data_IF_241286445054
#
_entry.id   IF_241286445054
#
_cell.length_a   1.000
_cell.length_b   1.000
_cell.length_c   1.000
_cell.angle_alpha   90.00
_cell.angle_beta   90.00
_cell.angle_gamma   90.00
#
_symmetry.space_group_name_H-M   'P 1'
#
loop_
_entity.id
_entity.type
_entity.pdbx_description
1 polymer ?
#
# COMPACT_ATOMS: atom_id res chain seq x y z
N UNK A 1 39.59 11.16 35.64
CA UNK A 1 39.60 11.77 33.74
C UNK A 1 40.21 10.55 33.06
N UNK A 2 39.31 10.19 32.08
CA UNK A 2 38.23 10.69 30.98
C UNK A 2 38.32 8.87 30.17
N UNK A 3 36.78 8.09 29.54
CA UNK A 3 36.30 9.25 28.86
C UNK A 3 34.99 8.87 28.93
N UNK A 4 33.83 9.52 29.38
CA UNK A 4 32.25 8.76 28.97
C UNK A 4 31.94 8.29 27.74
N UNK A 5 31.39 7.22 27.63
CA UNK A 5 30.91 6.64 26.04
C UNK A 5 29.77 7.69 26.07
N UNK A 6 29.65 8.33 24.94
CA UNK A 6 28.37 9.29 24.52
C UNK A 6 27.76 8.31 23.66
N UNK A 7 26.72 7.92 24.15
CA UNK A 7 25.60 6.84 23.31
C UNK A 7 24.55 7.76 22.86
N UNK A 8 24.61 9.24 22.16
CA UNK A 8 24.23 10.07 21.45
C UNK A 8 25.45 10.76 20.72
N UNK A 9 25.17 10.18 19.11
CA UNK A 9 25.86 11.70 18.47
C UNK A 9 25.37 13.47 18.20
N UNK A 10 26.74 13.68 18.43
CA UNK A 10 26.31 15.21 18.42
C UNK A 10 25.50 15.72 16.96
N UNK A 11 24.70 16.02 17.32
CA UNK A 11 23.81 16.36 15.71
C UNK A 11 24.28 17.50 15.67
N UNK A 12 25.19 17.42 14.55
CA UNK A 12 25.17 19.11 13.70
C UNK A 12 24.14 19.83 13.51
N UNK A 13 23.80 21.18 13.46
CA UNK A 13 22.92 22.37 13.59
C UNK A 13 23.09 22.36 12.16
N UNK A 14 22.15 21.86 10.80
CA UNK A 14 22.46 21.85 9.52
C UNK A 14 21.62 23.48 9.30
N UNK A 15 21.07 24.32 9.95
CA UNK A 15 20.17 25.61 10.13
C UNK A 15 21.57 26.64 9.72
N UNK A 16 22.58 26.56 10.25
CA UNK A 16 23.83 27.60 10.04
C UNK A 16 24.54 27.35 8.24
N UNK A 17 24.22 26.32 7.86
CA UNK A 17 25.26 25.78 6.37
C UNK A 17 24.14 26.53 5.38
N UNK A 18 22.73 26.65 5.42
CA UNK A 18 21.84 27.62 4.88
C UNK A 18 21.89 28.52 4.66
N UNK A 19 22.02 29.48 5.53
CA UNK A 19 22.77 30.71 6.03
C UNK A 19 23.93 31.73 5.52
N UNK A 20 25.23 31.00 5.87
CA UNK A 20 26.16 31.39 5.56
C UNK A 20 26.80 30.99 3.90
N UNK A 21 26.13 29.76 3.41
CA UNK A 21 26.25 29.69 1.94
C UNK A 21 25.10 29.91 1.17
N UNK A 22 24.51 30.94 1.82
CA UNK A 22 23.00 31.92 0.77
C UNK A 22 23.72 33.32 0.05
N UNK A 23 25.28 33.21 0.17
CA UNK A 23 26.21 34.35 -0.96
C UNK A 23 26.27 33.80 -1.83
N UNK A 24 26.91 32.43 -1.42
CA UNK A 24 27.51 31.27 -2.66
C UNK A 24 26.59 30.93 -3.34
N UNK A 25 25.36 30.41 -3.12
CA UNK A 25 24.53 30.29 -3.82
C UNK A 25 24.07 30.97 -4.86
N UNK A 26 23.59 32.70 -4.41
CA UNK A 26 23.21 33.73 -5.22
C UNK A 26 24.30 34.24 -6.20
N UNK A 27 25.37 34.14 -5.50
CA UNK A 27 26.55 34.52 -6.44
C UNK A 27 26.64 33.31 -7.93
N UNK A 28 26.30 31.98 -7.83
CA UNK A 28 26.32 31.43 -8.66
C UNK A 28 25.43 31.32 -10.10
N UNK A 29 24.27 32.50 -9.78
CA UNK A 29 22.94 32.87 -10.12
C UNK A 29 22.80 34.47 -10.95
N UNK A 30 24.73 34.51 -10.78
CA UNK A 30 24.04 36.41 -10.94
C UNK A 30 25.99 36.38 -12.18
N UNK A 31 26.47 35.18 -12.68
CA UNK A 31 26.77 34.99 -14.14
C UNK A 31 27.09 34.53 -15.42
N UNK A 32 26.85 35.21 -16.33
CA UNK A 32 26.74 34.53 -17.53
C UNK A 32 26.33 33.15 -17.94
N UNK A 33 25.14 32.91 -18.55
CA UNK A 33 24.84 31.79 -18.66
C UNK A 33 25.67 30.75 -19.77
N UNK A 34 27.10 31.17 -19.94
CA UNK A 34 27.64 30.82 -21.00
C UNK A 34 28.80 30.24 -20.51
N UNK A 35 29.02 29.91 -18.96
CA UNK A 35 30.41 29.81 -18.23
C UNK A 35 29.61 28.62 -17.41
N UNK A 36 30.83 27.11 -17.89
CA UNK A 36 30.58 25.97 -17.40
C UNK A 36 31.03 26.27 -16.24
N UNK A 37 30.02 26.02 -15.15
CA UNK A 37 30.29 25.69 -13.92
C UNK A 37 31.60 24.61 -13.78
N UNK A 38 32.63 24.89 -12.84
CA UNK A 38 33.67 23.71 -12.78
C UNK A 38 33.59 23.08 -11.50
N UNK A 39 33.42 21.48 -12.01
CA UNK A 39 33.26 20.65 -10.97
C UNK A 39 34.21 20.63 -9.48
N UNK A 40 33.24 20.78 -8.12
CA UNK A 40 33.86 21.16 -7.03
C UNK A 40 33.75 20.07 -6.00
N UNK A 41 33.51 20.40 -4.88
CA UNK A 41 34.11 19.93 -3.53
C UNK A 41 32.83 19.71 -2.81
N UNK A 42 32.01 20.56 -3.25
CA UNK A 42 30.39 20.69 -2.82
C UNK A 42 29.24 19.97 -3.77
N UNK A 43 29.77 19.95 -4.81
CA UNK A 43 28.89 19.38 -5.43
C UNK A 43 29.21 17.51 -5.07
N UNK A 44 29.87 17.19 -4.79
CA UNK A 44 30.52 15.62 -4.30
C UNK A 44 29.76 15.79 -2.91
N UNK A 45 29.76 16.98 -2.04
CA UNK A 45 28.90 16.95 -1.01
C UNK A 45 27.34 16.85 -0.95
N UNK A 46 26.88 17.43 -1.82
CA UNK A 46 25.58 17.42 -2.13
C UNK A 46 25.19 15.57 -2.43
N UNK A 47 25.81 15.04 -3.22
CA UNK A 47 25.48 13.84 -3.45
C UNK A 47 25.90 12.68 -2.60
N UNK A 48 26.05 12.95 -1.43
CA UNK A 48 26.65 11.85 -0.28
C UNK A 48 25.69 12.89 1.11
N UNK A 49 25.01 14.05 0.81
CA UNK A 49 25.15 14.17 2.43
C UNK A 49 24.09 13.62 3.08
N UNK A 50 23.00 13.22 2.04
CA UNK A 50 21.47 12.82 2.07
C UNK A 50 21.33 11.29 2.27
N UNK A 51 22.83 10.17 2.42
CA UNK A 51 22.43 8.75 2.84
C UNK A 51 22.25 9.20 3.96
N UNK A 52 21.57 7.95 4.59
CA UNK A 52 21.04 7.71 6.17
C UNK A 52 21.89 6.71 6.23
N UNK A 53 22.61 6.58 7.97
CA UNK A 53 23.41 5.90 8.38
C UNK A 53 22.56 4.59 8.56
N UNK A 54 23.38 3.38 8.41
CA UNK A 54 22.82 1.79 8.61
C UNK A 54 22.09 1.99 9.61
N UNK A 55 22.95 2.70 10.80
CA UNK A 55 23.19 2.13 12.73
C UNK A 55 22.26 3.41 13.00
N UNK A 56 21.87 4.13 12.36
CA UNK A 56 20.95 5.34 13.07
C UNK A 56 20.22 5.94 11.75
N UNK A 57 18.36 6.51 12.56
CA UNK A 57 17.98 6.78 11.48
C UNK A 57 18.18 8.38 10.74
N UNK A 58 19.54 9.10 11.05
CA UNK A 58 19.77 10.25 10.41
C UNK A 58 21.12 10.05 9.59
N UNK A 59 20.65 11.26 8.68
CA UNK A 59 21.64 11.78 7.59
C UNK A 59 23.07 11.27 7.97
N UNK A 60 24.22 11.04 6.68
CA UNK A 60 25.80 11.05 7.27
C UNK A 60 26.12 12.48 7.52
N UNK A 61 25.12 13.76 7.26
CA UNK A 61 25.87 15.08 7.45
C UNK A 61 25.12 15.35 8.77
N UNK A 62 24.00 15.39 8.79
CA UNK A 62 23.46 15.01 10.46
C UNK A 62 24.39 14.53 11.73
N UNK A 63 24.95 13.68 11.22
CA UNK A 63 25.50 12.42 12.17
C UNK A 63 27.04 12.86 11.96
N UNK A 64 27.54 13.91 11.22
CA UNK A 64 29.11 14.74 10.80
C UNK A 64 29.83 13.62 10.27
N UNK A 65 29.27 12.34 10.12
CA UNK A 65 30.26 11.49 9.40
C UNK A 65 31.13 11.54 7.92
N UNK A 66 30.46 12.73 7.28
CA UNK A 66 30.73 13.57 5.99
C UNK A 66 30.80 14.53 6.68
N UNK A 67 31.87 15.80 5.71
CA UNK A 67 32.22 16.77 5.62
C UNK A 67 32.81 17.24 4.55
N UNK A 68 32.64 18.44 3.99
CA UNK A 68 32.80 19.26 2.82
C UNK A 68 34.60 19.25 3.28
N UNK A 69 35.48 19.66 3.84
CA UNK A 69 36.36 19.73 4.47
C UNK A 69 37.39 18.55 4.14
N UNK A 70 36.96 17.10 4.29
CA UNK A 70 37.14 15.99 4.02
C UNK A 70 37.21 15.28 2.60
N UNK A 71 36.89 16.24 1.71
CA UNK A 71 36.36 15.83 0.20
C UNK A 71 37.89 16.43 -0.18
N UNK A 72 37.99 15.96 -1.51
CA UNK A 72 39.66 16.11 -2.26
C UNK A 72 39.24 15.82 -3.40
N UNK A 73 39.49 17.07 -4.57
CA UNK A 73 38.99 16.74 -6.00
C UNK A 73 40.56 17.08 -6.72
N UNK A 74 40.90 16.49 -7.53
CA UNK A 74 41.80 16.56 -8.75
C UNK A 74 41.56 16.24 -10.08
N UNK A 75 40.81 17.29 -10.97
CA UNK A 75 40.38 17.07 -11.85
C UNK A 75 41.47 16.94 -12.71
N UNK A 76 42.59 17.12 -12.91
CA UNK A 76 43.56 17.07 -14.05
C UNK A 76 43.90 15.35 -13.94
N UNK A 77 43.74 14.41 -12.53
CA UNK A 77 44.08 13.11 -12.64
C UNK A 77 42.57 12.43 -12.47
N UNK A 78 41.74 13.07 -12.89
CA UNK A 78 40.25 12.43 -12.29
C UNK A 78 40.04 11.64 -11.30
N UNK A 79 40.59 12.41 -10.22
CA UNK A 79 40.72 11.63 -8.83
C UNK A 79 39.90 12.41 -7.82
N UNK A 80 38.79 11.54 -7.08
CA UNK A 80 38.11 11.82 -5.96
C UNK A 80 38.83 10.47 -4.30
N UNK A 81 39.07 11.80 -3.60
CA UNK A 81 38.93 11.15 -2.09
C UNK A 81 38.52 11.94 -1.39
N UNK A 82 37.54 11.02 -0.64
CA UNK A 82 37.20 11.24 0.79
C UNK A 82 37.23 10.41 1.55
N UNK A 83 37.66 11.60 2.96
CA UNK A 83 37.34 10.69 4.19
C UNK A 83 36.15 10.99 5.14
N UNK A 84 35.55 9.59 5.30
CA UNK A 84 34.56 9.70 6.37
C UNK A 84 35.13 9.21 7.39
N UNK A 85 34.04 9.99 8.98
CA UNK A 85 34.40 9.35 10.09
C UNK A 85 32.83 8.91 10.56
N UNK A 86 33.19 7.86 11.06
CA UNK A 86 32.33 6.84 11.70
C UNK A 86 31.61 7.03 12.78
N UNK A 87 30.50 7.05 13.14
CA UNK A 87 30.01 8.20 14.55
C UNK A 87 30.47 7.56 16.10
N UNK A 88 31.19 6.34 15.86
CA UNK A 88 31.77 5.52 16.90
C UNK A 88 32.76 4.97 16.73
N UNK A 89 33.97 4.96 17.56
CA UNK A 89 35.75 4.10 17.01
C UNK A 89 35.44 2.67 17.17
N UNK A 90 34.34 2.47 17.64
CA UNK A 90 33.79 0.47 17.10
C UNK A 90 33.03 0.37 16.62
N UNK A 91 32.23 1.17 15.59
CA UNK A 91 31.05 1.46 14.85
C UNK A 91 31.28 0.09 13.88
N UNK A 92 30.34 -1.15 13.84
CA UNK A 92 30.42 -2.67 13.34
C UNK A 92 29.83 -2.62 11.75
N UNK A 93 29.08 -1.28 11.56
CA UNK A 93 28.97 -0.61 10.06
C UNK A 93 29.97 0.53 9.28
N UNK A 94 30.87 0.34 9.69
CA UNK A 94 31.92 1.43 9.22
C UNK A 94 32.17 0.93 7.28
N UNK A 95 32.38 -0.91 7.56
CA UNK A 95 32.51 -0.30 6.05
C UNK A 95 31.15 -0.29 4.98
N UNK A 96 29.81 -0.59 5.77
CA UNK A 96 28.99 -0.56 4.74
C UNK A 96 28.50 1.00 4.88
N UNK A 97 28.92 1.94 5.58
CA UNK A 97 29.13 3.27 5.25
C UNK A 97 30.18 3.53 4.20
N UNK A 98 31.25 2.96 4.20
CA UNK A 98 32.02 3.09 2.89
C UNK A 98 31.91 2.58 2.10
N UNK A 99 31.17 1.50 2.11
CA UNK A 99 31.06 1.02 0.39
C UNK A 99 29.51 1.93 -0.30
N UNK A 100 28.73 2.15 0.90
CA UNK A 100 27.47 2.91 0.34
C UNK A 100 28.11 4.44 -0.52
N UNK A 101 28.67 4.97 0.31
CA UNK A 101 29.50 6.60 0.07
C UNK A 101 30.14 5.58 -1.55
N UNK A 102 31.04 4.78 -1.84
CA UNK A 102 31.73 4.51 -2.78
C UNK A 102 31.13 4.12 -4.04
N UNK A 103 29.21 3.61 -3.62
CA UNK A 103 28.79 2.87 -4.85
C UNK A 103 27.70 4.13 -5.04
N UNK A 104 27.73 5.17 -4.32
CA UNK A 104 26.57 6.32 -4.76
C UNK A 104 27.51 7.23 -5.62
N UNK A 105 29.14 7.49 -5.13
CA UNK A 105 29.82 8.31 -5.84
C UNK A 105 29.77 8.04 -7.65
N UNK A 106 29.83 6.01 -7.47
CA UNK A 106 30.33 5.46 -8.96
C UNK A 106 28.90 5.61 -9.57
N UNK A 107 28.04 5.73 -9.19
CA UNK A 107 26.73 5.96 -10.15
C UNK A 107 26.29 7.08 -10.23
N UNK A 108 26.71 8.27 -9.69
CA UNK A 108 26.32 9.55 -10.07
C UNK A 108 27.26 10.32 -10.79
N UNK A 109 28.79 9.84 -10.77
CA UNK A 109 30.03 10.19 -11.53
C UNK A 109 30.47 9.65 -12.89
N UNK A 110 31.10 10.54 -13.49
CA UNK A 110 31.38 10.15 -14.92
C UNK A 110 32.35 8.78 -14.88
N UNK A 111 32.51 7.77 -15.27
CA UNK A 111 33.50 6.76 -15.47
C UNK A 111 34.95 6.82 -15.18
N UNK A 112 35.04 8.16 -15.77
CA UNK A 112 36.65 8.52 -16.01
C UNK A 112 37.03 9.25 -14.46
N UNK A 113 35.99 9.22 -13.13
CA UNK A 113 36.68 9.45 -12.00
C UNK A 113 36.75 8.44 -11.24
N UNK A 114 38.27 8.26 -10.63
CA UNK A 114 38.61 7.13 -9.71
C UNK A 114 38.44 7.72 -8.49
N UNK A 115 37.39 7.24 -7.89
CA UNK A 115 36.56 7.32 -6.63
C UNK A 115 37.37 6.52 -5.47
N UNK A 116 38.56 6.99 -4.20
CA UNK A 116 38.70 6.48 -3.36
C UNK A 116 38.21 6.93 -1.47
N UNK A 117 37.50 6.29 -1.61
CA UNK A 117 36.75 6.05 0.20
C UNK A 117 37.82 5.79 1.06
N UNK A 118 37.46 6.14 2.47
CA UNK A 118 39.21 6.04 3.20
C UNK A 118 38.21 6.93 4.77
N UNK A 119 38.39 5.72 5.72
CA UNK A 119 38.20 6.46 6.96
C UNK A 119 39.10 7.42 7.50
N UNK A 120 38.34 7.85 8.11
CA UNK A 120 39.59 9.83 8.71
C UNK A 120 40.31 8.48 10.00
N UNK A 121 41.87 8.74 9.75
CA UNK A 121 42.92 8.55 10.40
C UNK A 121 42.28 8.64 11.92
N UNK A 122 42.65 7.57 12.71
CA UNK A 122 42.61 7.53 14.31
C UNK A 122 40.98 7.64 14.14
N UNK A 123 40.00 7.71 13.49
CA UNK A 123 38.72 7.93 14.09
C UNK A 123 38.04 6.27 13.87
N UNK A 124 39.03 5.30 13.74
CA UNK A 124 37.84 3.90 13.83
C UNK A 124 39.29 2.82 14.22
N UNK A 125 38.40 1.92 15.29
CA UNK A 125 40.02 1.25 16.11
C UNK A 125 40.68 -0.05 15.33
N UNK A 126 39.57 -0.42 14.00
CA UNK A 126 40.02 -0.98 13.05
C UNK A 126 40.15 -0.67 11.46
N UNK A 127 40.88 0.64 11.70
CA UNK A 127 40.83 1.28 10.55
C UNK A 127 41.61 0.88 9.61
N UNK A 128 42.71 0.43 9.57
CA UNK A 128 43.83 -0.43 8.51
C UNK A 128 42.86 -1.74 8.13
N UNK A 129 41.66 -2.28 8.47
CA UNK A 129 41.15 -3.54 8.38
C UNK A 129 40.23 -3.08 7.43
N UNK A 130 39.31 -2.19 7.65
CA UNK A 130 38.46 -1.06 7.11
C UNK A 130 38.45 -0.98 5.89
N UNK A 131 40.09 -0.71 6.04
CA UNK A 131 40.60 0.94 4.73
C UNK A 131 41.11 -0.53 3.72
N UNK A 132 41.48 -1.37 4.83
CA UNK A 132 42.02 -2.88 3.38
C UNK A 132 41.00 -3.41 2.64
N UNK A 133 39.59 -3.61 2.99
CA UNK A 133 38.26 -4.07 2.71
C UNK A 133 37.48 -3.02 1.65
N UNK A 134 37.61 -1.75 2.02
CA UNK A 134 37.39 -0.97 0.85
C UNK A 134 38.11 -0.86 -0.46
N UNK A 135 39.27 -1.00 -0.05
CA UNK A 135 40.28 -1.08 -1.29
C UNK A 135 40.51 -2.31 -2.09
N UNK A 136 39.75 -3.70 -1.66
CA UNK A 136 39.60 -4.63 -2.21
C UNK A 136 38.82 -4.99 -3.44
N UNK A 137 39.60 -4.57 -4.80
CA UNK A 137 38.79 -4.57 -6.02
C UNK A 137 38.32 -5.77 -6.61
N UNK A 138 38.48 -6.75 -6.09
CA UNK A 138 37.87 -7.85 -6.28
C UNK A 138 36.61 -8.66 -5.17
N UNK A 139 36.74 -8.12 -4.19
CA UNK A 139 35.36 -7.90 -3.06
C UNK A 139 34.44 -6.57 -3.34
N UNK A 140 35.04 -5.87 -4.45
CA UNK A 140 34.42 -4.77 -4.29
C UNK A 140 33.27 -5.25 -5.82
N UNK A 141 34.06 -5.55 -6.99
CA UNK A 141 33.65 -6.21 -8.23
C UNK A 141 32.87 -7.30 -7.70
N UNK A 142 32.90 -8.38 -6.77
CA UNK A 142 32.24 -9.32 -6.35
C UNK A 142 30.89 -8.81 -5.52
N UNK A 143 30.73 -7.60 -4.72
CA UNK A 143 29.74 -7.03 -4.21
C UNK A 143 29.01 -6.40 -5.19
N UNK A 144 29.39 -5.88 -6.63
CA UNK A 144 29.32 -5.11 -7.94
C UNK A 144 28.86 -6.12 -9.35
N UNK A 145 29.02 -7.44 -8.93
CA UNK A 145 28.82 -8.04 -10.29
C UNK A 145 27.78 -9.25 -9.93
N UNK A 146 26.84 -9.63 -9.92
CA UNK A 146 25.65 -10.76 -9.21
C UNK A 146 25.89 -11.50 -10.70
N UNK A 147 26.99 -11.84 -11.45
CA UNK A 147 26.98 -12.94 -12.50
C UNK A 147 28.55 -13.52 -12.60
N UNK A 148 28.23 -14.92 -11.82
CA UNK A 148 29.12 -16.20 -12.34
C UNK A 148 30.22 -16.13 -10.92
N UNK A 149 30.49 -16.74 -9.83
CA UNK A 149 31.54 -17.48 -9.65
C UNK A 149 30.70 -18.73 -8.45
N UNK A 150 30.43 -19.66 -8.89
CA UNK A 150 29.90 -20.71 -7.95
C UNK A 150 30.71 -21.52 -7.53
N UNK A 151 30.59 -21.83 -6.08
CA UNK A 151 30.40 -23.17 -5.73
C UNK A 151 31.10 -24.11 -4.36
N UNK A 152 32.35 -23.00 -3.25
CA UNK A 152 32.72 -22.86 -2.50
C UNK A 152 31.80 -22.45 -1.09
N UNK A 153 31.85 -20.60 -1.54
CA UNK A 153 30.99 -20.21 -0.40
C UNK A 153 29.65 -20.75 -0.19
N UNK A 154 29.18 -21.42 -1.03
CA UNK A 154 27.56 -21.93 -1.15
C UNK A 154 27.13 -22.55 -0.36
N UNK A 155 28.02 -23.60 0.35
CA UNK A 155 28.04 -23.98 1.39
C UNK A 155 27.86 -23.21 3.07
N UNK A 156 28.01 -22.39 3.41
CA UNK A 156 29.04 -21.89 4.57
C UNK A 156 27.73 -20.60 4.42
N UNK A 157 27.54 -20.01 3.22
CA UNK A 157 25.82 -19.16 3.13
C UNK A 157 24.78 -19.79 3.15
N UNK A 158 24.93 -21.07 2.64
CA UNK A 158 23.40 -21.68 2.67
C UNK A 158 23.29 -22.19 4.02
N UNK A 159 24.18 -22.11 4.82
CA UNK A 159 24.27 -22.75 6.59
C UNK A 159 24.23 -21.32 6.80
N UNK A 160 23.94 -20.58 6.83
CA UNK A 160 23.51 -19.11 7.29
C UNK A 160 22.78 -18.49 6.80
N UNK A 161 22.22 -18.58 5.28
CA UNK A 161 21.06 -18.89 4.62
C UNK A 161 20.15 -19.49 5.14
N UNK A 162 20.41 -20.86 5.52
CA UNK A 162 19.47 -21.70 5.85
C UNK A 162 19.52 -21.27 7.22
N UNK A 163 20.23 -20.72 7.69
CA UNK A 163 19.48 -20.34 9.38
C UNK A 163 18.94 -18.78 9.78
N UNK A 164 19.06 -18.11 8.60
CA UNK A 164 18.41 -16.99 8.41
C UNK A 164 17.12 -17.31 7.80
N UNK A 165 17.04 -17.93 6.97
CA UNK A 165 16.12 -18.88 6.27
C UNK A 165 15.34 -19.92 7.46
N UNK A 166 15.89 -20.47 8.21
CA UNK A 166 15.17 -21.05 9.42
C UNK A 166 15.11 -20.22 10.57
N UNK A 167 15.27 -19.31 10.92
CA UNK A 167 14.36 -18.74 11.66
C UNK A 167 13.46 -17.15 11.37
N UNK A 168 13.36 -17.40 9.72
CA UNK A 168 12.56 -16.39 8.83
C UNK A 168 11.56 -17.66 8.46
N UNK A 169 11.93 -18.58 8.24
CA UNK A 169 11.11 -20.03 8.16
C UNK A 169 10.30 -20.33 9.88
N UNK A 170 11.27 -20.16 10.90
CA UNK A 170 10.92 -20.41 12.09
C UNK A 170 9.59 -19.32 12.63
N UNK A 171 10.08 -18.19 11.89
CA UNK A 171 8.99 -16.82 12.21
C UNK A 171 7.67 -17.44 11.00
N UNK A 172 8.25 -17.60 10.12
CA UNK A 172 7.34 -17.47 9.17
C UNK A 172 6.67 -18.80 9.44
N UNK A 173 7.05 -19.77 9.91
CA UNK A 173 6.37 -21.13 10.44
C UNK A 173 5.68 -21.11 11.34
N UNK A 174 6.72 -19.60 12.64
CA UNK A 174 5.21 -19.47 13.85
C UNK A 174 3.95 -18.56 13.27
N UNK A 175 4.17 -17.59 12.07
CA UNK A 175 3.24 -16.70 11.61
C UNK A 175 2.56 -17.84 11.16
N UNK A 176 3.04 -18.36 10.06
CA UNK A 176 2.16 -19.93 9.37
C UNK A 176 1.59 -20.72 10.29
N UNK A 177 1.92 -21.12 11.08
CA UNK A 177 1.47 -22.10 12.46
C UNK A 177 0.08 -20.98 12.41
N UNK A 178 0.10 -19.88 13.02
CA UNK A 178 -0.98 -18.88 13.21
C UNK A 178 -1.72 -18.89 12.16
N UNK A 179 -1.54 -19.01 11.17
CA UNK A 179 -2.36 -19.01 10.11
C UNK A 179 -2.73 -20.20 9.13
N UNK A 180 -2.08 -21.37 10.31
CA UNK A 180 -2.76 -22.20 9.47
C UNK A 180 -4.34 -22.89 10.12
N UNK A 181 -4.94 -21.63 11.26
CA UNK A 181 -6.02 -21.18 11.59
C UNK A 181 -7.11 -20.44 10.40
N UNK A 182 -6.26 -20.04 9.51
CA UNK A 182 -6.82 -18.70 8.98
C UNK A 182 -7.63 -19.34 7.69
N UNK A 183 -8.73 -20.71 7.89
CA UNK A 183 -9.59 -21.33 6.93
C UNK A 183 -11.01 -20.51 7.75
N UNK A 184 -10.66 -19.45 8.01
CA UNK A 184 -12.11 -18.40 8.24
C UNK A 184 -12.46 -17.18 7.74
N UNK A 185 -11.74 -16.83 6.93
CA UNK A 185 -11.79 -15.33 6.22
C UNK A 185 -13.22 -15.45 5.19
N UNK A 186 -13.56 -14.73 5.09
CA UNK A 186 -15.07 -14.83 3.66
C UNK A 186 -14.13 -13.77 2.51
N UNK A 187 -13.31 -13.51 2.51
CA UNK A 187 -12.66 -13.12 1.14
C UNK A 187 -12.05 -14.75 0.85
N UNK A 188 -12.38 -15.25 -0.36
CA UNK A 188 -11.74 -16.49 -1.05
C UNK A 188 -11.27 -16.45 -2.29
N UNK A 189 -10.05 -15.89 -2.37
CA UNK A 189 -9.99 -15.36 -4.49
C UNK A 189 -10.15 -16.66 -5.12
N UNK A 190 -10.85 -16.50 -6.20
CA UNK A 190 -11.17 -17.40 -6.94
C UNK A 190 -9.96 -17.88 -7.52
N UNK A 191 -9.59 -18.94 -8.18
CA UNK A 191 -8.62 -19.48 -9.25
C UNK A 191 -9.06 -19.71 -10.56
N UNK A 192 -10.58 -19.15 -10.94
CA UNK A 192 -11.20 -18.66 -12.44
C UNK A 192 -9.92 -17.28 -13.20
N UNK A 193 -9.65 -17.66 -14.15
CA UNK A 193 -9.34 -15.88 -14.58
C UNK A 193 -10.32 -15.29 -14.68
N UNK A 194 -10.10 -14.01 -13.88
CA UNK A 194 -10.82 -12.98 -13.78
C UNK A 194 -10.81 -12.04 -15.12
N UNK A 195 -11.75 -11.89 -16.47
CA UNK A 195 -12.08 -10.91 -17.37
C UNK A 195 -12.51 -10.18 -17.18
N UNK A 196 -11.65 -9.00 -17.43
CA UNK A 196 -12.41 -7.29 -17.27
C UNK A 196 -13.22 -7.26 -18.43
N UNK A 197 -14.29 -6.68 -18.73
CA UNK A 197 -15.19 -6.15 -19.51
C UNK A 197 -14.95 -4.56 -19.82
N UNK A 198 -14.06 -4.16 -20.52
CA UNK A 198 -13.97 -2.59 -20.74
C UNK A 198 -14.68 -1.86 -21.81
N UNK A 199 -15.98 -1.26 -21.93
CA UNK A 199 -16.05 -0.77 -23.01
C UNK A 199 -16.11 0.65 -23.47
N UNK A 200 -15.68 1.45 -22.02
CA UNK A 200 -15.52 2.88 -21.93
C UNK A 200 -14.10 3.14 -21.05
N UNK A 201 -13.78 4.26 -21.26
CA UNK A 201 -12.26 4.93 -21.16
C UNK A 201 -12.50 4.73 -19.38
N UNK A 202 -11.38 4.28 -18.46
CA UNK A 202 -11.38 3.99 -17.21
C UNK A 202 -11.18 5.30 -16.55
N UNK A 203 -11.82 6.05 -15.67
CA UNK A 203 -11.16 6.79 -14.61
C UNK A 203 -10.22 7.39 -14.99
N UNK A 204 -9.47 6.67 -14.37
CA UNK A 204 -7.59 6.82 -14.34
C UNK A 204 -6.91 7.45 -15.58
N UNK A 205 -7.34 7.39 -16.80
CA UNK A 205 -7.17 7.59 -18.19
C UNK A 205 -7.38 8.98 -18.40
N UNK A 206 -8.76 9.54 -17.66
CA UNK A 206 -8.54 10.99 -17.62
C UNK A 206 -8.76 11.80 -16.94
N UNK A 207 -8.91 10.99 -15.54
CA UNK A 207 -8.56 12.15 -14.11
C UNK A 207 -7.41 12.89 -13.89
N UNK A 208 -7.15 13.67 -13.48
CA UNK A 208 -6.05 13.73 -13.25
C UNK A 208 -5.50 13.65 -11.08
N UNK A 209 -4.51 13.46 -10.62
CA UNK A 209 -4.37 13.49 -9.44
C UNK A 209 -5.27 14.95 -8.74
N UNK A 210 -4.66 16.44 -9.74
CA UNK A 210 -4.56 17.47 -8.91
C UNK A 210 -6.43 18.12 -8.69
N UNK A 211 -7.21 17.03 -9.76
CA UNK A 211 -7.92 17.17 -10.13
C UNK A 211 -9.10 17.04 -9.39
N UNK A 212 -8.61 16.04 -9.03
CA UNK A 212 -9.56 15.41 -7.63
C UNK A 212 -9.75 16.00 -6.37
N UNK A 213 -10.78 16.21 -5.33
CA UNK A 213 -11.11 16.67 -4.43
C UNK A 213 -10.43 16.08 -3.06
N UNK A 214 -9.98 17.34 -2.30
CA UNK A 214 -9.12 16.45 -1.00
C UNK A 214 -9.89 15.72 -0.23
N UNK A 215 -11.23 15.80 -0.07
CA UNK A 215 -12.19 15.35 0.40
C UNK A 215 -13.60 15.02 -0.29
N UNK A 216 -13.86 13.83 -0.39
CA UNK A 216 -14.61 13.17 -1.26
C UNK A 216 -15.88 12.55 -0.69
N UNK A 217 -16.96 12.33 0.12
CA UNK A 217 -17.78 11.39 0.50
C UNK A 217 -19.02 11.39 -0.28
N UNK A 218 -19.47 9.87 -1.04
CA UNK A 218 -20.71 9.42 -1.40
C UNK A 218 -21.90 9.37 -0.26
N UNK A 219 -21.80 9.56 0.94
CA UNK A 219 -23.23 9.95 2.23
C UNK A 219 -23.20 11.00 2.04
N UNK A 220 -22.86 11.67 1.62
CA UNK A 220 -22.84 13.63 1.29
C UNK A 220 -22.12 14.07 0.56
N UNK A 221 -22.73 14.54 -0.43
CA UNK A 221 -22.92 15.06 -1.69
C UNK A 221 -23.50 16.10 -2.02
N UNK A 222 -22.89 17.35 -1.36
CA UNK A 222 -24.16 18.73 -1.79
C UNK A 222 -25.45 18.40 -1.12
N UNK A 223 -25.22 17.96 0.27
CA UNK A 223 -26.41 17.41 1.52
C UNK A 223 -27.23 16.34 1.06
N UNK A 224 -26.57 15.30 -0.29
CA UNK A 224 -27.70 14.03 -0.49
C UNK A 224 -26.61 12.99 -0.59
N UNK A 225 -27.16 12.16 0.26
CA UNK A 225 -26.90 10.75 0.60
C UNK A 225 -26.96 10.10 -0.49
N UNK A 226 -25.91 9.33 -0.81
CA UNK A 226 -25.99 8.23 -2.62
C UNK A 226 -25.89 6.89 -2.04
N UNK A 227 -25.51 6.22 -0.86
CA UNK A 227 -25.52 4.90 -0.34
C UNK A 227 -26.65 4.60 0.02
N UNK A 228 -26.83 3.21 -0.20
CA UNK A 228 -27.83 2.15 0.27
C UNK A 228 -27.55 1.79 1.78
N UNK A 229 -28.45 1.47 2.40
CA UNK A 229 -28.65 0.99 3.71
C UNK A 229 -27.27 0.49 4.54
N UNK A 230 -26.95 0.33 5.95
CA UNK A 230 -25.67 -0.93 6.13
C UNK A 230 -26.39 -1.52 6.74
N UNK A 231 -25.48 -2.68 6.31
CA UNK A 231 -25.92 -4.24 6.64
C UNK A 231 -25.35 -5.23 7.83
N UNK A 232 -25.62 -6.04 7.84
CA UNK A 232 -24.73 -7.20 8.96
C UNK A 232 -24.91 -8.59 8.16
N UNK A 233 -23.48 -9.14 8.01
CA UNK A 233 -23.69 -10.53 7.59
C UNK A 233 -23.69 -11.29 8.84
N UNK A 234 -23.17 -11.43 9.54
CA UNK A 234 -23.38 -12.67 10.86
C UNK A 234 -24.84 -12.75 11.58
N UNK A 235 -26.07 -12.13 10.96
CA UNK A 235 -27.40 -12.55 11.59
C UNK A 235 -28.16 -12.63 10.39
N UNK A 236 -28.58 -13.38 10.75
CA UNK A 236 -29.45 -14.04 11.64
C UNK A 236 -28.42 -15.08 12.07
N UNK A 237 -27.63 -15.47 11.75
CA UNK A 237 -26.16 -16.45 12.05
C UNK A 237 -25.11 -16.15 11.15
N UNK A 238 -23.91 -16.61 11.30
CA UNK A 238 -22.64 -16.37 11.14
C UNK A 238 -22.89 -17.31 9.21
N UNK A 239 -22.22 -15.99 8.58
CA UNK A 239 -21.96 -16.21 7.15
C UNK A 239 -20.98 -15.13 7.23
N UNK A 240 -19.90 -16.00 6.22
CA UNK A 240 -18.44 -15.63 5.69
C UNK A 240 -18.97 -14.80 3.98
N UNK A 241 -19.62 -14.09 4.10
CA UNK A 241 -20.34 -13.31 3.09
C UNK A 241 -19.79 -11.91 2.64
N UNK A 242 -18.61 -11.22 3.46
CA UNK A 242 -18.46 -9.83 3.09
C UNK A 242 -18.51 -10.01 1.37
N UNK A 243 -17.54 -10.91 0.17
CA UNK A 243 -17.49 -10.61 -0.53
C UNK A 243 -18.82 -10.33 -1.48
N UNK A 244 -20.03 -10.95 -1.03
CA UNK A 244 -21.61 -10.34 -1.40
C UNK A 244 -21.92 -8.67 -1.22
N UNK A 245 -21.97 -9.18 -0.04
CA UNK A 245 -21.71 -7.75 1.16
C UNK A 245 -21.68 -6.54 -0.23
N UNK A 246 -19.65 -6.80 0.09
CA UNK A 246 -19.31 -5.35 -0.67
C UNK A 246 -19.58 -4.82 -2.04
N UNK A 247 -19.78 -6.50 -2.93
CA UNK A 247 -20.05 -6.68 -4.24
C UNK A 247 -21.55 -5.41 -4.30
N UNK A 248 -22.79 -5.97 -3.48
CA UNK A 248 -24.35 -5.87 -4.25
C UNK A 248 -24.30 -4.21 -3.48
N UNK A 249 -23.71 -3.92 -2.23
CA UNK A 249 -23.93 -2.63 -1.61
C UNK A 249 -23.08 -1.52 -2.78
N UNK A 250 -21.90 -1.93 -3.31
CA UNK A 250 -21.26 -0.91 -4.03
C UNK A 250 -22.19 -0.80 -5.45
N UNK A 251 -22.73 -1.76 -6.21
CA UNK A 251 -23.11 -1.92 -7.39
C UNK A 251 -24.75 -1.16 -7.11
N UNK A 252 -25.62 -1.67 -5.69
CA UNK A 252 -26.37 -0.39 -5.56
C UNK A 252 -26.21 1.01 -5.28
N UNK A 253 -25.19 1.52 -4.61
CA UNK A 253 -24.71 2.97 -4.73
C UNK A 253 -24.83 3.14 -5.60
N UNK A 254 -24.10 3.04 -7.23
CA UNK A 254 -23.51 3.40 -8.14
C UNK A 254 -25.16 3.51 -8.88
N UNK A 255 -26.27 2.55 -8.71
CA UNK A 255 -27.57 2.56 -9.20
C UNK A 255 -27.88 3.67 -8.76
N UNK A 256 -27.84 4.22 -7.74
CA UNK A 256 -28.32 5.65 -6.82
C UNK A 256 -27.75 6.97 -7.36
N UNK A 257 -26.80 6.79 -7.52
CA UNK A 257 -25.62 8.02 -8.00
C UNK A 257 -25.94 7.91 -9.50
N UNK A 258 -26.15 6.95 -10.57
CA UNK A 258 -26.39 7.11 -11.89
C UNK A 258 -27.64 7.64 -11.71
N UNK A 259 -29.01 7.44 -10.88
CA UNK A 259 -30.23 8.12 -10.64
C UNK A 259 -30.75 9.56 -10.23
N UNK A 260 -29.45 9.85 -9.48
CA UNK A 260 -29.29 11.28 -8.83
C UNK A 260 -29.84 10.89 -7.32
N UNK A 261 -30.00 9.87 -6.91
CA UNK A 261 -30.56 9.40 -5.63
C UNK A 261 -32.21 9.61 -5.51
N UNK A 262 -32.58 9.56 -6.22
CA UNK A 262 -34.49 9.46 -6.34
C UNK A 262 -34.85 8.33 -6.27
N UNK A 263 -36.13 7.92 -5.20
CA UNK A 263 -36.71 7.35 -4.92
C UNK A 263 -37.69 6.14 -5.86
N UNK A 264 -37.76 5.21 -5.98
CA UNK A 264 -37.56 4.11 -5.46
C UNK A 264 -35.63 3.70 -5.12
N UNK A 265 -34.86 3.90 -4.10
CA UNK A 265 -33.01 3.34 -4.41
C UNK A 265 -33.49 1.63 -4.63
N UNK A 266 -32.52 1.11 -5.25
CA UNK A 266 -32.22 -0.01 -5.46
C UNK A 266 -31.34 -0.81 -4.39
N UNK A 267 -31.69 -1.91 -3.66
CA UNK A 267 -31.12 -2.53 -2.96
C UNK A 267 -30.49 -4.18 -3.29
N UNK A 268 -29.56 -4.31 -3.71
CA UNK A 268 -29.22 -6.00 -4.73
C UNK A 268 -29.79 -6.50 -3.45
N UNK A 269 -29.60 -8.15 -4.21
CA UNK A 269 -29.96 -9.33 -2.82
C UNK A 269 -28.81 -10.17 -3.01
N UNK A 270 -27.85 -10.00 -1.40
CA UNK A 270 -26.99 -10.52 -1.64
C UNK A 270 -26.99 -12.20 -1.22
N UNK A 271 -28.15 -12.64 -1.01
CA UNK A 271 -28.67 -13.68 -0.78
C UNK A 271 -28.54 -14.78 -2.02
N UNK A 272 -28.92 -13.92 -3.01
CA UNK A 272 -29.41 -14.55 -4.22
C UNK A 272 -28.04 -14.75 -4.85
N UNK A 273 -26.71 -13.96 -4.57
CA UNK A 273 -25.16 -14.44 -4.78
C UNK A 273 -25.22 -15.97 -4.20
N UNK A 274 -25.26 -15.73 -3.04
CA UNK A 274 -24.89 -17.01 -2.30
C UNK A 274 -25.66 -18.56 -2.58
N UNK A 275 -27.02 -18.11 -3.45
CA UNK A 275 -27.99 -19.19 -3.61
C UNK A 275 -27.38 -19.51 -4.88
N UNK A 276 -27.16 -18.90 -5.65
CA UNK A 276 -26.96 -19.07 -6.93
C UNK A 276 -25.09 -20.08 -6.99
N UNK A 277 -24.43 -19.67 -6.28
CA UNK A 277 -22.77 -19.90 -6.53
C UNK A 277 -22.24 -18.62 -7.46
N UNK A 278 -22.85 -17.66 -7.57
CA UNK A 278 -22.38 -16.36 -8.18
C UNK A 278 -21.30 -15.45 -7.78
N UNK A 279 -20.36 -16.26 -7.23
CA UNK A 279 -19.06 -16.14 -7.18
C UNK A 279 -18.63 -16.64 -5.77
N UNK A 280 -19.27 -17.63 -4.87
CA UNK A 280 -19.23 -18.16 -3.74
C UNK A 280 -19.89 -18.54 -2.75
N UNK A 281 -19.99 -19.05 -1.63
CA UNK A 281 -21.15 -19.45 -0.57
C UNK A 281 -21.31 -18.47 1.05
N UNK A 282 -21.57 -18.98 2.38
CA UNK A 282 -21.40 -18.50 2.92
C UNK A 282 -19.79 -18.88 4.12
N UNK A 283 -19.05 -20.02 3.00
CA UNK A 283 -17.84 -20.11 3.25
C UNK A 283 -16.69 -19.63 2.96
N UNK A 284 -17.11 -18.28 2.04
CA UNK A 284 -16.26 -17.38 1.42
C UNK A 284 -16.92 -17.02 -0.38
N UNK A 285 -16.07 -15.90 -0.94
CA UNK A 285 -15.97 -15.90 -2.07
C UNK A 285 -15.00 -14.55 -2.74
N UNK A 286 -15.55 -14.36 -3.98
CA UNK A 286 -14.72 -13.67 -4.60
C UNK A 286 -15.74 -12.25 -5.25
N UNK A 287 -15.46 -10.86 -4.93
CA UNK A 287 -16.00 -10.06 -5.60
C UNK A 287 -15.45 -10.17 -6.83
N UNK A 288 -14.99 -10.20 -7.80
CA UNK A 288 -14.26 -10.75 -8.94
C UNK A 288 -15.24 -11.49 -9.76
N UNK A 289 -15.41 -12.48 -9.38
CA UNK A 289 -16.21 -13.56 -9.91
C UNK A 289 -17.59 -13.47 -9.66
N UNK A 290 -18.37 -12.77 -8.54
CA UNK A 290 -19.48 -12.09 -8.54
C UNK A 290 -19.81 -11.06 -9.67
N UNK A 291 -18.72 -9.54 -9.93
CA UNK A 291 -19.29 -9.03 -11.08
C UNK A 291 -19.01 -10.00 -12.21
N UNK A 292 -18.37 -11.04 -12.72
CA UNK A 292 -18.70 -11.95 -13.98
C UNK A 292 -20.07 -12.31 -13.72
N UNK A 293 -20.31 -12.96 -12.92
CA UNK A 293 -21.71 -13.98 -12.62
C UNK A 293 -22.66 -12.93 -12.71
N UNK A 294 -22.53 -11.58 -12.42
CA UNK A 294 -23.92 -10.76 -12.52
C UNK A 294 -23.57 -10.31 -14.24
N UNK A 295 -23.19 -9.98 -14.77
CA UNK A 295 -22.50 -9.56 -16.08
C UNK A 295 -23.51 -10.72 -17.02
N UNK A 296 -23.31 -11.77 -16.62
CA UNK A 296 -23.65 -13.08 -17.55
C UNK A 296 -25.44 -13.13 -17.16
N UNK A 297 -26.02 -12.39 -16.09
CA UNK A 297 -26.88 -12.94 -15.39
C UNK A 297 -27.49 -11.46 -15.17
N UNK A 298 -28.31 -11.41 -13.87
CA UNK A 298 -29.08 -10.02 -13.19
C UNK A 298 -28.55 -10.38 -11.70
N UNK A 299 -29.05 -9.51 -10.70
CA UNK A 299 -29.37 -9.37 -9.50
C UNK A 299 -30.42 -8.80 -9.54
N UNK A 300 -30.95 -9.38 -8.40
CA UNK A 300 -32.73 -8.96 -8.28
C UNK A 300 -32.78 -7.90 -7.10
N UNK A 301 -33.55 -6.69 -6.77
CA UNK A 301 -33.85 -6.14 -5.28
C UNK A 301 -33.96 -7.26 -3.72
N UNK A 302 -33.75 -6.77 -2.71
CA UNK A 302 -33.37 -7.14 -1.48
C UNK A 302 -34.89 -8.17 -1.54
N UNK A 303 -35.78 -7.64 -2.09
CA UNK A 303 -37.15 -8.00 -1.36
C UNK A 303 -37.84 -9.56 -2.74
N UNK A 304 -37.31 -10.14 -3.09
CA UNK A 304 -36.76 -10.91 -3.89
C UNK A 304 -36.43 -11.91 -3.05
N UNK A 305 -35.28 -11.92 -2.54
CA UNK A 305 -34.24 -12.94 -2.12
C UNK A 305 -33.91 -12.55 -0.76
N UNK A 306 -34.76 -12.18 0.21
CA UNK A 306 -33.83 -11.50 1.59
C UNK A 306 -33.08 -12.06 1.93
N UNK A 307 -32.30 -11.78 2.73
CA UNK A 307 -30.48 -12.46 3.41
C UNK A 307 -31.44 -13.57 4.53
N UNK A 308 -30.67 -14.55 4.50
CA UNK A 308 -30.54 -15.04 5.41
C UNK A 308 -29.75 -15.79 5.88
N UNK A 309 -28.57 -15.71 5.77
CA UNK A 309 -27.31 -16.04 6.13
C UNK A 309 -27.16 -17.39 5.87
N UNK A 310 -27.25 -18.17 4.98
CA UNK A 310 -27.37 -19.40 4.91
C UNK A 310 -26.94 -20.05 3.53
N UNK A 311 -26.76 -21.53 3.04
CA UNK A 311 -25.75 -21.92 2.30
C UNK A 311 -27.69 -22.62 2.03
N UNK A 312 -27.41 -23.53 0.65
CA UNK A 312 -28.18 -24.38 0.65
C UNK A 312 -29.63 -24.44 -0.20
N UNK A 313 -30.00 -23.31 -0.08
CA UNK A 313 -31.26 -22.86 -0.99
C UNK A 313 -31.01 -22.38 -2.34
N UNK A 314 -32.33 -22.82 -3.02
CA UNK A 314 -32.26 -22.50 -4.09
C UNK A 314 -32.40 -21.87 -4.78
N UNK A 315 -31.28 -21.49 -5.92
CA UNK A 315 -31.18 -20.77 -7.21
C UNK A 315 -32.57 -19.67 -7.54
N UNK A 316 -33.16 -21.28 -8.27
CA UNK A 316 -34.45 -20.92 -8.84
C UNK A 316 -35.73 -20.96 -8.14
N UNK A 317 -36.63 -20.01 -7.77
CA UNK A 317 -36.83 -19.35 -8.47
C UNK A 317 -35.89 -18.09 -7.92
N UNK A 318 -35.66 -17.38 -8.79
CA UNK A 318 -34.54 -15.78 -8.16
C UNK A 318 -35.23 -15.05 -7.57
N UNK A 319 -36.74 -15.00 -7.76
CA UNK A 319 -38.02 -13.42 -7.14
C UNK A 319 -39.05 -14.91 -6.65
N UNK A 320 -39.34 -14.59 -5.47
CA UNK A 320 -40.04 -15.52 -4.42
C UNK A 320 -41.10 -14.88 -3.85
N UNK A 321 -42.37 -14.88 -3.52
CA UNK A 321 -43.21 -14.09 -1.90
C UNK A 321 -43.93 -15.35 -1.72
N UNK A 322 -44.19 -15.48 0.04
CA UNK A 322 -44.69 -16.35 0.60
C UNK A 322 -45.89 -15.64 0.86
N UNK A 323 -46.91 -15.89 0.99
CA UNK A 323 -48.24 -15.69 1.77
C UNK A 323 -48.48 -16.26 2.86
N UNK A 324 -49.12 -15.54 4.06
CA UNK A 324 -49.47 -15.85 5.34
C UNK A 324 -50.13 -17.67 5.84
N UNK A 325 -50.49 -18.42 4.70
CA UNK A 325 -50.76 -19.65 4.80
C UNK A 325 -49.85 -20.78 4.28
N UNK A 326 -48.45 -19.62 4.33
CA UNK A 326 -47.09 -20.65 3.91
C UNK A 326 -47.33 -21.23 2.09
N UNK A 327 -47.99 -21.17 0.99
CA UNK A 327 -48.29 -21.13 0.41
C UNK A 327 -47.06 -20.23 -0.43
N UNK A 328 -45.91 -20.46 -1.25
CA UNK A 328 -45.26 -19.50 -1.92
C UNK A 328 -45.19 -19.73 -3.78
N UNK A 329 -44.66 -18.77 -3.64
CA UNK A 329 -45.08 -18.60 -5.65
C UNK A 329 -43.90 -17.75 -6.04
N UNK A 330 -43.09 -17.99 -7.54
CA UNK A 330 -42.26 -17.52 -8.26
C UNK A 330 -43.01 -16.11 -8.43
N UNK A 331 -42.04 -14.63 -8.51
CA UNK A 331 -42.54 -13.29 -9.42
C UNK A 331 -41.71 -13.47 -10.60
N UNK A 332 -42.14 -13.41 -11.50
CA UNK A 332 -41.91 -13.58 -13.11
C UNK A 332 -41.30 -12.19 -13.51
N UNK A 333 -41.94 -11.23 -12.63
CA UNK A 333 -41.85 -9.52 -12.86
C UNK A 333 -41.23 -8.75 -11.67
N UNK A 334 -39.80 -8.43 -11.73
CA UNK A 334 -38.90 -7.70 -10.94
C UNK A 334 -38.24 -6.67 -11.75
N UNK A 335 -37.49 -5.86 -10.99
CA UNK A 335 -35.99 -5.33 -10.91
C UNK A 335 -35.55 -5.71 -10.83
N UNK A 336 -34.69 -5.86 -11.99
CA UNK A 336 -32.72 -6.71 -11.50
C UNK A 336 -32.57 -5.22 -12.56
N UNK A 337 -30.65 -5.45 -12.14
CA UNK A 337 -29.62 -4.84 -12.50
C UNK A 337 -28.58 -6.14 -12.83
N UNK A 338 -27.75 -5.85 -14.25
CA UNK A 338 -27.05 -6.64 -14.74
C UNK A 338 -25.38 -5.65 -14.77
N UNK A 339 -24.42 -6.10 -15.03
CA UNK A 339 -22.72 -5.26 -14.75
C UNK A 339 -22.77 -5.16 -16.39
N UNK A 340 -22.37 -3.88 -16.92
CA UNK A 340 -22.36 -4.03 -18.28
C UNK A 340 -20.89 -3.72 -18.96
N UNK A 341 -19.96 -3.44 -17.54
CA UNK A 341 -18.66 -3.10 -17.48
C UNK A 341 -18.31 -3.54 -16.07
N UNK A 342 -17.22 -4.26 -15.73
CA UNK A 342 -16.33 -4.23 -14.48
C UNK A 342 -15.12 -4.43 -15.01
N UNK A 343 -14.19 -4.24 -13.98
CA UNK A 343 -12.34 -4.70 -14.19
C UNK A 343 -12.01 -4.03 -12.23
N UNK A 344 -10.66 -4.61 -12.32
CA UNK A 344 -10.20 -4.12 -11.19
C UNK A 344 -9.21 -2.35 -11.33
N UNK A 345 -9.22 -2.35 -10.00
CA UNK A 345 -8.80 -0.79 -9.77
C UNK A 345 -7.24 -1.13 -8.42
N UNK A 346 -6.14 -0.58 -8.51
CA UNK A 346 -5.15 -0.96 -7.15
C UNK A 346 -4.48 0.33 -7.07
N UNK A 347 -3.77 1.15 -5.60
CA UNK A 347 -3.24 2.32 -5.61
C UNK A 347 -4.11 2.93 -5.35
N UNK A 348 -4.06 3.68 -4.42
CA UNK A 348 -4.82 5.08 -3.74
C UNK A 348 -5.39 5.94 -4.99
N UNK A 349 -4.63 6.66 -6.10
CA UNK A 349 -4.68 7.22 -7.29
C UNK A 349 -5.84 6.70 -8.04
N UNK A 350 -5.86 5.90 -8.44
CA UNK A 350 -6.25 4.90 -9.36
C UNK A 350 -7.89 4.29 -8.62
N UNK A 351 -7.84 4.16 -7.18
CA UNK A 351 -8.96 3.68 -7.06
C UNK A 351 -10.01 5.35 -6.25
N UNK A 352 -9.13 6.48 -6.26
CA UNK A 352 -9.78 7.69 -5.82
C UNK A 352 -10.72 8.55 -7.33
N UNK A 353 -9.88 7.96 -8.31
CA UNK A 353 -10.43 8.19 -9.46
C UNK A 353 -12.00 7.19 -9.98
N UNK A 354 -11.66 6.28 -9.99
CA UNK A 354 -12.71 5.07 -9.80
C UNK A 354 -14.11 5.50 -8.83
N UNK A 355 -13.64 6.05 -7.52
CA UNK A 355 -14.93 6.48 -6.44
C UNK A 355 -15.53 7.65 -7.12
N UNK A 356 -14.52 8.34 -7.42
CA UNK A 356 -15.17 10.09 -7.80
C UNK A 356 -15.91 9.75 -8.62
N UNK A 357 -15.36 9.23 -9.96
CA UNK A 357 -16.21 9.40 -10.76
C UNK A 357 -17.58 8.40 -11.15
N UNK A 358 -17.27 7.27 -11.00
CA UNK A 358 -18.30 5.81 -10.80
C UNK A 358 -19.11 5.06 -9.53
N UNK A 359 -18.21 5.88 -8.29
CA UNK A 359 -19.30 5.76 -6.98
C UNK A 359 -17.98 4.78 -6.67
N UNK A 360 -18.68 3.83 -5.27
CA UNK A 360 -18.08 2.85 -4.60
C UNK A 360 -17.26 1.85 -5.32
N UNK A 361 -16.65 1.21 -4.91
CA UNK A 361 -15.44 -0.14 -5.44
C UNK A 361 -15.23 -1.31 -4.16
N UNK A 362 -15.62 -2.28 -4.46
CA UNK A 362 -15.30 -3.71 -3.31
C UNK A 362 -13.99 -3.66 -3.38
N UNK A 363 -12.99 -3.76 -2.33
CA UNK A 363 -12.11 -4.21 -1.47
C UNK A 363 -11.47 -5.21 -1.43
N UNK A 364 -10.69 -5.64 -1.46
CA UNK A 364 -10.16 -6.76 -0.47
C UNK A 364 -9.28 -6.13 0.81
N UNK A 365 -9.16 -6.67 2.06
CA UNK A 365 -8.25 -6.38 3.24
C UNK A 365 -8.32 -7.41 4.26
N UNK A 366 -6.92 -7.15 4.79
CA UNK A 366 -6.56 -8.09 6.15
C UNK A 366 -7.39 -7.83 7.19
N UNK A 367 -8.49 -8.46 7.72
CA UNK A 367 -9.35 -8.13 8.92
C UNK A 367 -8.30 -8.92 9.99
N UNK A 368 -7.89 -8.08 11.04
CA UNK A 368 -7.21 -8.11 12.30
C UNK A 368 -8.44 -8.41 13.52
N UNK A 369 -7.49 -8.81 14.33
CA UNK A 369 -8.41 -8.75 15.41
C UNK A 369 -8.51 -7.47 16.08
N UNK A 370 -7.78 -6.09 15.57
CA UNK A 370 -7.20 -5.14 16.07
C UNK A 370 -8.53 -3.64 15.13
N UNK A 371 -8.58 -4.51 13.72
CA UNK A 371 -9.84 -3.98 12.60
C UNK A 371 -11.24 -4.83 13.33
N UNK A 372 -11.40 -5.68 13.93
CA UNK A 372 -12.67 -6.23 14.40
C UNK A 372 -12.84 -5.32 15.74
N UNK A 373 -12.00 -5.03 16.62
CA UNK A 373 -12.26 -4.26 18.05
C UNK A 373 -12.21 -2.65 17.47
N UNK A 374 -12.37 -2.36 16.57
CA UNK A 374 -12.49 -0.57 15.82
C UNK A 374 -13.59 0.14 16.47
N UNK A 375 -13.35 0.92 17.19
CA UNK A 375 -14.91 1.74 17.49
C UNK A 375 -14.79 3.72 16.79
N UNK A 376 -13.53 3.93 16.39
CA UNK A 376 -13.38 5.32 15.97
C UNK A 376 -11.94 5.95 15.63
N UNK A 377 -11.79 6.52 14.76
CA UNK A 377 -10.67 7.14 14.70
C UNK A 377 -9.81 6.57 13.28
N UNK A 378 -8.66 7.19 12.78
CA UNK A 378 -8.01 6.76 11.57
C UNK A 378 -7.68 5.89 12.05
N UNK A 379 -8.02 4.45 11.50
CA UNK A 379 -7.43 3.01 11.46
C UNK A 379 -5.89 2.72 11.17
N UNK A 380 -4.82 2.57 11.79
CA UNK A 380 -3.57 2.25 11.00
C UNK A 380 -2.94 0.66 11.99
N UNK A 381 -2.35 -0.37 11.32
CA UNK A 381 -1.54 -1.17 11.69
C UNK A 381 -0.65 -1.75 10.95
N UNK A 382 0.71 -1.79 11.14
CA UNK A 382 1.95 -2.18 10.69
C UNK A 382 1.78 -3.43 10.32
N UNK A 383 1.59 -3.82 8.72
CA UNK A 383 1.71 -5.28 8.67
C UNK A 383 2.84 -5.30 7.43
N UNK A 384 4.08 -6.46 7.46
CA UNK A 384 5.22 -6.43 6.57
C UNK A 384 4.34 -7.42 5.45
N UNK A 385 3.78 -8.47 5.93
CA UNK A 385 2.69 -9.01 4.11
C UNK A 385 1.02 -8.98 5.16
N UNK A 386 0.86 -8.42 4.02
CA UNK A 386 -0.91 -8.27 4.45
C UNK A 386 -1.17 -9.34 3.72
N UNK A 387 -2.47 -10.57 4.23
CA UNK A 387 -2.99 -11.39 3.58
C UNK A 387 -4.27 -11.04 3.91
N UNK A 388 -5.02 -10.75 2.83
CA UNK A 388 -6.74 -10.46 2.95
C UNK A 388 -7.52 -11.62 3.19
N UNK A 389 -8.32 -11.44 3.58
CA UNK A 389 -9.25 -12.35 4.25
C UNK A 389 -10.66 -11.66 4.54
N UNK A 390 -11.00 -10.36 4.19
CA UNK A 390 -12.04 -9.42 3.89
C UNK A 390 -12.07 -8.60 3.20
N UNK A 391 -13.73 -8.66 2.73
CA UNK A 391 -13.88 -7.75 1.65
C UNK A 391 -14.90 -6.43 2.28
N UNK A 392 -14.49 -5.34 1.99
CA UNK A 392 -14.91 -3.93 2.31
C UNK A 392 -15.20 -2.54 0.92
N UNK A 393 -16.14 -1.96 1.13
CA UNK A 393 -16.42 -0.98 -0.10
C UNK A 393 -15.96 0.20 0.19
N UNK A 394 -14.73 0.54 0.16
CA UNK A 394 -14.54 1.84 0.43
C UNK A 394 -15.75 3.13 -1.03
N UNK A 395 -15.69 3.94 0.02
CA UNK A 395 -17.05 5.01 -0.36
C UNK A 395 -16.54 6.54 -0.14
N UNK A 396 -15.48 6.46 -0.09
CA UNK A 396 -14.78 8.07 -0.33
C UNK A 396 -13.75 8.27 0.49
N UNK A 397 -13.06 9.29 0.46
CA UNK A 397 -11.70 9.36 1.49
C UNK A 397 -11.78 11.10 1.73
N UNK A 398 -11.10 11.26 3.07
CA UNK A 398 -10.55 12.87 3.36
C UNK A 398 -8.89 12.58 3.71
N UNK A 399 -8.80 14.02 4.31
CA UNK A 399 -6.90 14.53 5.01
C UNK A 399 -7.84 14.98 6.75
N UNK A 400 -7.21 14.47 7.29
CA UNK A 400 -7.42 14.95 8.89
C UNK A 400 -5.69 15.85 9.33
N UNK A 401 -6.22 16.81 8.96
CA UNK A 401 -5.21 18.02 9.77
C UNK A 401 -4.53 18.17 11.44
N UNK A 402 -5.74 17.31 11.86
CA UNK A 402 -5.20 17.05 13.15
C UNK A 402 -4.04 16.15 13.30
N UNK A 403 -4.37 15.04 12.54
CA UNK A 403 -2.89 13.42 12.09
C UNK A 403 -2.22 13.71 11.07
N UNK A 404 -2.32 14.63 10.53
CA UNK A 404 -1.50 15.25 9.14
C UNK A 404 -1.27 14.18 8.25
N UNK A 405 -2.81 13.10 8.53
CA UNK A 405 -2.88 11.81 7.01
C UNK A 405 -4.29 12.39 6.42
N UNK A 406 -3.81 11.76 5.08
CA UNK A 406 -5.06 11.35 4.42
C UNK A 406 -6.00 9.62 5.01
N UNK A 407 -7.20 9.63 4.79
CA UNK A 407 -8.10 8.52 5.48
C UNK A 407 -8.94 7.86 4.31
N UNK A 408 -9.01 6.61 4.08
CA UNK A 408 -10.34 5.99 3.57
C UNK A 408 -11.53 6.32 4.14
N UNK A 409 -12.44 5.99 3.97
CA UNK A 409 -14.03 6.14 4.38
C UNK A 409 -14.48 4.65 3.76
N UNK A 410 -14.54 3.97 4.48
CA UNK A 410 -14.53 2.51 4.39
C UNK A 410 -16.09 1.94 5.06
N UNK A 411 -17.24 1.54 4.48
CA UNK A 411 -18.24 0.81 4.85
C UNK A 411 -18.26 -0.81 5.14
N UNK A 412 -18.31 -1.42 5.58
CA UNK A 412 -18.35 -2.84 6.80
C UNK A 412 -19.35 -3.16 6.48
N UNK A 413 -19.65 -4.89 6.57
CA UNK A 413 -20.79 -5.65 7.02
C UNK A 413 -20.90 -6.39 8.06
N UNK A 414 -20.38 -5.69 8.96
CA UNK A 414 -21.04 -6.15 10.37
C UNK A 414 -21.79 -5.15 11.15
N UNK A 415 -22.53 -4.43 10.55
CA UNK A 415 -23.90 -3.81 11.02
C UNK A 415 -23.47 -2.33 11.66
N UNK A 416 -24.71 -1.50 11.49
CA UNK A 416 -24.52 -0.09 12.48
C UNK A 416 -23.83 -0.16 13.56
N UNK A 417 -23.67 -1.25 14.10
CA UNK A 417 -22.85 -1.33 15.66
C UNK A 417 -21.61 -1.53 15.63
N UNK A 418 -20.75 -1.34 14.74
CA UNK A 418 -19.78 -1.47 14.36
C UNK A 418 -18.84 -0.41 13.95
N UNK A 419 -17.74 0.26 14.43
CA UNK A 419 -17.24 0.94 14.31
C UNK A 419 -18.01 2.62 14.36
N UNK A 420 -17.82 3.47 13.51
CA UNK A 420 -18.39 4.62 13.22
C UNK A 420 -19.98 4.55 12.74
N UNK A 421 -20.96 4.06 12.88
CA UNK A 421 -21.88 3.47 12.16
C UNK A 421 -22.04 2.38 10.99
N UNK A 422 -21.23 1.06 11.22
CA UNK A 422 -20.76 0.79 10.26
C UNK A 422 -19.56 0.78 9.50
N UNK A 423 -19.35 2.43 9.56
CA UNK A 423 -18.07 2.61 8.66
C UNK A 423 -17.01 2.57 9.63
N UNK A 424 -15.71 2.11 9.34
CA UNK A 424 -14.28 2.86 9.52
C UNK A 424 -13.48 4.09 8.55
N UNK A 425 -12.56 4.07 9.34
CA UNK A 425 -11.27 5.44 8.83
C UNK A 425 -10.31 4.50 8.74
N UNK A 426 -9.04 4.37 7.60
CA UNK A 426 -8.07 3.69 7.60
C UNK A 426 -7.20 4.75 6.76
N UNK A 427 -5.80 4.43 7.05
CA UNK A 427 -5.05 5.21 6.06
C UNK A 427 -4.68 5.26 5.23
N UNK A 428 -4.65 6.23 3.85
CA UNK A 428 -4.57 5.75 3.05
C UNK A 428 -3.07 6.05 2.21
N UNK A 429 -2.61 5.31 1.20
CA UNK A 429 -1.59 5.72 0.79
C UNK A 429 -0.21 4.81 0.89
N UNK A 430 -0.76 4.54 2.54
CA UNK A 430 0.36 3.74 3.37
C UNK A 430 0.29 2.10 3.31
N UNK A 431 1.22 1.58 2.22
CA UNK A 431 1.13 -0.01 2.21
C UNK A 431 1.27 -0.57 3.37
N UNK A 432 2.10 -0.23 4.36
CA UNK A 432 2.45 -1.11 5.62
C UNK A 432 1.38 -0.80 6.96
N UNK A 433 0.85 0.05 6.86
CA UNK A 433 -0.15 0.83 7.33
C UNK A 433 -1.51 0.21 7.47
N UNK A 434 -2.53 0.20 5.97
CA UNK A 434 -3.74 -0.60 5.84
C UNK A 434 -4.05 -1.04 5.14
N UNK A 435 -3.52 -1.96 5.81
CA UNK A 435 -4.07 -3.77 5.64
C UNK A 435 -4.50 -3.69 4.37
N UNK A 436 -3.65 -3.51 3.37
CA UNK A 436 -3.40 -3.98 2.08
C UNK A 436 -4.83 -3.77 1.57
N UNK A 437 -5.49 -2.51 1.67
CA UNK A 437 -6.99 -2.35 1.30
C UNK A 437 -6.91 -1.73 -0.26
N UNK A 438 -5.29 -1.51 -0.41
CA UNK A 438 -5.42 -0.77 -1.93
C UNK A 438 -5.25 -1.91 -2.70
N UNK A 439 -4.23 -3.23 -2.88
CA UNK A 439 -4.26 -3.93 -3.32
C UNK A 439 -4.85 -4.88 -4.49
N UNK A 440 -6.22 -4.87 -4.05
CA UNK A 440 -7.22 -5.58 -5.07
C UNK A 440 -8.87 -5.05 -4.88
N UNK A 441 -9.30 -3.96 -5.69
CA UNK A 441 -10.33 -3.58 -5.44
C UNK A 441 -11.06 -3.88 -7.16
N UNK A 442 -12.88 -4.60 -7.04
CA UNK A 442 -13.19 -4.44 -7.92
C UNK A 442 -14.16 -3.54 -8.13
N UNK A 443 -14.35 -3.07 -9.15
CA UNK A 443 -15.73 -2.08 -9.84
C UNK A 443 -16.47 -2.27 -10.89
N UNK A 444 -18.00 -1.79 -10.94
CA UNK A 444 -18.72 -2.42 -11.98
C UNK A 444 -20.00 -1.36 -12.87
N UNK A 445 -20.12 -1.42 -13.74
CA UNK A 445 -21.16 -0.49 -14.13
C UNK A 445 -22.36 -0.92 -14.26
N UNK A 446 -23.64 -0.67 -13.39
CA UNK A 446 -24.95 -1.16 -13.36
C UNK A 446 -25.49 -0.76 -14.29
N UNK A 447 -26.33 -1.76 -14.95
CA UNK A 447 -27.87 -1.10 -15.66
C UNK A 447 -28.55 -0.42 -14.66
N UNK A 448 -29.41 0.53 -15.43
CA UNK A 448 -30.40 1.30 -14.70
C UNK A 448 -31.46 -0.09 -14.43
N UNK A 449 -32.05 -0.01 -13.45
CA UNK A 449 -33.29 -0.82 -12.86
C UNK A 449 -34.71 -0.48 -13.32
N UNK A 450 -34.73 1.16 -14.03
CA UNK A 450 -36.18 1.23 -13.96
C UNK A 450 -36.51 2.12 -15.25
N UNK A 451 -35.33 1.38 -16.35
CA UNK A 451 -35.79 2.09 -17.73
C UNK A 451 -36.28 0.38 -18.87
#
# INVERSE_FOLDING_TARGET
MSISDNPNPLIYNTNNFEQDNKFLYNERFTQDEESVDEFDEMEIFDLIRHINDPEHPLSLEQLNVVRIENININIEKSYIKIFFTPTVPHCSMANLIGLSLKEKLNRSLPKRFKVDVIVTPGSHSSESSVNKQLNDKERVSAALDTTRMSKITISLLLISLIAINFVAAIKINTQLEQNINRDRGCYKKSEKEFKEIIKSPQPKDYIKSGDLPLNWDWRNVSGVNYLTIDRNQHIPQYCGSCWSFATTSSLSDRVNIQRGSVWPQFNAAPQQLINCDGGGTCDGGDPAEAMSWIAQNHLVDETCAPYQATNGLACNPRCKTCNPDGTCQQITNYRNITVLETGKVTGAKDIMAEVYARGPVACSIDATNALEAYTSGIFEEFKLVPVPNHIVSIVGWGYSEQAQKSYWIVRNSWGAYYGMTGYFQIVQGDFWNNLGIELDCVWGVPSNPFN
#
